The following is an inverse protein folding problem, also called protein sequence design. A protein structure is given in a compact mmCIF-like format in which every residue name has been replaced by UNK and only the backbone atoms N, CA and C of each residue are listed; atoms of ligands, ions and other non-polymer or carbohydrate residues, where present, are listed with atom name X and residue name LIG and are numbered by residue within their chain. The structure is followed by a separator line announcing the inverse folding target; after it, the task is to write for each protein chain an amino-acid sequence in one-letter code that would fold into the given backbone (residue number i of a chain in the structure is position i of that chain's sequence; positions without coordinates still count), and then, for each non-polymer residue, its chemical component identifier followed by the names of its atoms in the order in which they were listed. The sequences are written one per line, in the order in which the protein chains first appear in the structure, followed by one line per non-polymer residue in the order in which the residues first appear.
data_IF_223596323048
#
_entry.id   IF_223596323048
#
_cell.length_a   1.000
_cell.length_b   1.000
_cell.length_c   1.000
_cell.angle_alpha   90.00
_cell.angle_beta   90.00
_cell.angle_gamma   90.00
#
_symmetry.space_group_name_H-M   'P 1'
#
loop_
_entity.id
_entity.type
_entity.pdbx_description
1 polymer ?
2 polymer ?
3 polymer ?
4 water ?
#
# COMPACT_ATOMS: atom_id res chain seq x y z
N UNK A 1 -10.78 14.06 -16.20
CA UNK A 1 -10.78 12.82 -15.35
C UNK A 1 -9.76 11.75 -15.69
N UNK A 2 -8.70 12.14 -16.39
CA UNK A 2 -7.57 11.29 -16.78
C UNK A 2 -6.88 10.40 -15.72
N UNK A 3 -6.05 9.50 -16.22
CA UNK A 3 -5.25 8.64 -15.44
C UNK A 3 -3.85 8.69 -15.97
N UNK A 4 -2.91 8.28 -15.11
CA UNK A 4 -1.51 8.10 -15.45
C UNK A 4 -1.14 6.64 -15.18
N UNK A 5 -0.61 5.96 -16.19
CA UNK A 5 -0.35 4.53 -16.14
C UNK A 5 1.14 4.18 -16.23
N UNK A 6 1.63 3.42 -15.26
CA UNK A 6 3.03 2.99 -15.20
C UNK A 6 3.03 1.51 -15.16
N UNK A 7 4.10 0.83 -15.61
CA UNK A 7 4.27 -0.60 -15.43
C UNK A 7 4.21 -0.93 -13.90
N UNK A 8 3.75 -2.13 -13.53
CA UNK A 8 3.55 -2.48 -12.16
C UNK A 8 4.93 -2.61 -11.50
N UNK A 9 5.91 -3.18 -12.18
CA UNK A 9 7.27 -3.30 -11.70
C UNK A 9 8.25 -3.29 -12.89
N UNK A 10 9.54 -3.12 -12.62
CA UNK A 10 10.56 -2.93 -13.63
C UNK A 10 11.77 -3.38 -12.85
N UNK A 11 12.71 -4.09 -13.46
CA UNK A 11 13.88 -4.56 -12.76
C UNK A 11 15.07 -4.48 -13.69
N UNK A 12 16.28 -4.34 -13.12
CA UNK A 12 17.48 -4.03 -13.93
C UNK A 12 18.67 -4.25 -13.02
N UNK A 13 19.80 -4.64 -13.61
CA UNK A 13 21.05 -4.93 -12.86
C UNK A 13 21.76 -3.62 -12.42
N UNK A 14 22.50 -3.66 -11.29
CA UNK A 14 23.27 -2.51 -10.82
C UNK A 14 24.28 -2.00 -11.84
N UNK A 15 24.41 -0.69 -11.95
CA UNK A 15 25.30 -0.10 -12.94
C UNK A 15 24.57 0.26 -14.22
N UNK A 16 23.49 -0.45 -14.52
CA UNK A 16 22.78 -0.19 -15.78
C UNK A 16 21.80 0.98 -15.72
N UNK A 17 21.20 1.26 -16.87
CA UNK A 17 20.30 2.39 -16.99
C UNK A 17 18.91 1.77 -17.04
N UNK A 18 17.96 2.40 -16.33
CA UNK A 18 16.58 1.98 -16.38
C UNK A 18 15.65 3.15 -16.56
N UNK A 19 14.55 2.91 -17.27
CA UNK A 19 13.51 3.88 -17.46
C UNK A 19 12.16 3.31 -17.01
N UNK A 20 11.36 4.20 -16.43
CA UNK A 20 10.02 3.93 -15.96
C UNK A 20 9.17 4.95 -16.64
N UNK A 21 8.22 4.49 -17.45
CA UNK A 21 7.30 5.41 -18.13
C UNK A 21 5.95 5.68 -17.47
N UNK A 22 5.34 6.77 -17.88
CA UNK A 22 4.08 7.13 -17.35
C UNK A 22 3.21 7.77 -18.47
N UNK A 23 2.20 7.02 -18.92
CA UNK A 23 1.29 7.40 -20.04
C UNK A 23 0.04 8.08 -19.55
N UNK A 24 -0.32 9.21 -20.14
CA UNK A 24 -1.50 9.95 -19.75
C UNK A 24 -2.71 9.61 -20.61
N UNK A 25 -3.83 9.27 -19.99
CA UNK A 25 -4.95 8.68 -20.70
C UNK A 25 -5.55 9.74 -21.60
N UNK A 26 -5.88 10.89 -21.02
CA UNK A 26 -6.28 12.09 -21.76
C UNK A 26 -5.59 13.36 -21.28
N UNK A 27 -5.66 14.39 -22.12
CA UNK A 27 -5.00 15.65 -21.86
C UNK A 27 -3.57 15.51 -22.35
N UNK A 28 -2.93 16.66 -22.61
CA UNK A 28 -1.60 16.71 -23.21
C UNK A 28 -0.52 16.67 -22.12
N UNK A 29 0.38 15.69 -22.21
CA UNK A 29 1.38 15.47 -21.15
C UNK A 29 2.23 16.72 -21.04
N UNK A 30 2.48 17.34 -22.19
CA UNK A 30 3.35 18.51 -22.31
C UNK A 30 2.72 19.79 -21.74
N UNK A 31 1.40 19.82 -21.58
CA UNK A 31 0.75 21.04 -21.10
C UNK A 31 0.78 21.20 -19.58
N UNK A 32 1.05 20.10 -18.88
CA UNK A 32 1.03 20.13 -17.42
C UNK A 32 2.28 19.53 -16.81
N UNK A 33 2.79 20.13 -15.74
CA UNK A 33 4.02 19.65 -15.16
C UNK A 33 3.82 18.27 -14.51
N UNK A 34 4.83 17.42 -14.67
CA UNK A 34 4.97 16.03 -14.16
C UNK A 34 6.04 15.93 -13.05
N UNK A 35 5.62 15.45 -11.87
CA UNK A 35 6.52 15.20 -10.73
C UNK A 35 6.78 13.69 -10.60
N UNK A 36 7.94 13.29 -10.07
CA UNK A 36 8.20 11.89 -9.75
C UNK A 36 8.54 11.82 -8.28
N UNK A 37 7.96 10.81 -7.59
CA UNK A 37 8.17 10.57 -6.15
C UNK A 37 8.75 9.20 -5.91
N UNK A 38 9.70 9.14 -5.01
CA UNK A 38 10.29 7.88 -4.60
C UNK A 38 9.73 7.47 -3.25
N UNK A 39 9.47 6.17 -3.05
CA UNK A 39 8.98 5.74 -1.74
C UNK A 39 9.56 4.38 -1.41
N UNK A 40 10.46 4.38 -0.46
CA UNK A 40 11.00 3.15 0.10
C UNK A 40 10.04 2.50 1.09
N UNK A 41 10.08 1.16 1.22
CA UNK A 41 9.02 0.48 2.03
C UNK A 41 9.02 0.95 3.49
N UNK A 42 7.88 1.32 4.01
CA UNK A 42 7.77 1.82 5.38
C UNK A 42 8.18 3.27 5.59
N UNK A 43 8.42 3.98 4.47
CA UNK A 43 8.78 5.40 4.49
C UNK A 43 7.85 6.27 3.69
N UNK A 44 7.88 7.57 4.00
CA UNK A 44 7.05 8.55 3.35
C UNK A 44 7.70 8.80 2.00
N UNK A 45 6.92 9.27 1.01
CA UNK A 45 7.55 9.51 -0.25
C UNK A 45 8.59 10.67 -0.17
N UNK A 46 9.46 10.73 -1.18
CA UNK A 46 10.42 11.81 -1.37
C UNK A 46 10.35 12.27 -2.83
N UNK A 47 10.38 13.58 -3.02
CA UNK A 47 10.38 14.10 -4.41
C UNK A 47 11.75 13.90 -5.01
N UNK A 48 11.81 13.24 -6.18
CA UNK A 48 13.02 13.14 -6.99
C UNK A 48 13.11 14.02 -8.27
N UNK A 49 11.98 14.29 -8.91
CA UNK A 49 11.97 15.16 -10.07
C UNK A 49 10.72 16.00 -9.88
N UNK A 50 10.81 17.32 -10.07
CA UNK A 50 9.61 18.17 -10.20
C UNK A 50 9.67 19.02 -11.49
N UNK A 51 8.50 19.61 -11.84
CA UNK A 51 8.34 20.36 -13.10
C UNK A 51 9.09 19.73 -14.26
N UNK A 52 8.69 18.48 -14.60
CA UNK A 52 9.17 17.66 -15.74
C UNK A 52 10.58 17.12 -15.62
N UNK A 53 11.51 17.91 -15.10
CA UNK A 53 12.90 17.52 -15.09
C UNK A 53 13.77 18.24 -14.07
N UNK A 54 13.21 19.14 -13.28
CA UNK A 54 13.91 19.79 -12.16
C UNK A 54 14.23 18.75 -11.09
N UNK A 55 15.48 18.74 -10.63
CA UNK A 55 15.93 17.76 -9.70
C UNK A 55 16.18 18.51 -8.37
N UNK A 56 15.36 18.22 -7.32
CA UNK A 56 15.52 18.90 -6.04
C UNK A 56 16.90 18.72 -5.38
N UNK A 57 17.22 19.63 -4.48
CA UNK A 57 18.48 19.64 -3.76
C UNK A 57 18.67 18.29 -3.01
N UNK A 58 19.78 17.60 -3.32
CA UNK A 58 20.12 16.32 -2.65
C UNK A 58 19.84 15.06 -3.48
N UNK A 59 19.10 15.20 -4.55
CA UNK A 59 18.80 14.04 -5.40
C UNK A 59 19.99 13.88 -6.37
N UNK A 60 20.66 12.67 -6.36
CA UNK A 60 21.73 12.36 -7.32
C UNK A 60 21.37 12.71 -8.73
N UNK A 61 22.37 13.15 -9.46
CA UNK A 61 22.22 13.50 -10.87
C UNK A 61 22.00 12.25 -11.75
N UNK A 62 22.15 11.07 -11.18
CA UNK A 62 21.72 9.81 -11.84
C UNK A 62 20.21 9.77 -12.22
N UNK A 63 19.41 10.60 -11.53
CA UNK A 63 17.96 10.70 -11.71
C UNK A 63 17.61 11.83 -12.68
N UNK A 64 16.85 11.53 -13.72
CA UNK A 64 16.36 12.60 -14.58
C UNK A 64 14.96 12.35 -15.14
N UNK A 65 14.18 13.42 -15.28
CA UNK A 65 12.89 13.35 -15.94
C UNK A 65 12.91 13.85 -17.37
N UNK A 66 11.96 13.36 -18.16
CA UNK A 66 11.82 13.71 -19.56
C UNK A 66 10.35 13.55 -19.95
N UNK A 67 10.00 14.07 -21.14
CA UNK A 67 8.61 14.15 -21.60
C UNK A 67 8.55 13.77 -23.07
N UNK A 68 7.51 13.06 -23.46
CA UNK A 68 7.41 12.63 -24.85
C UNK A 68 6.04 12.94 -25.39
N UNK A 69 5.85 14.20 -25.79
CA UNK A 69 4.54 14.75 -26.10
C UNK A 69 3.83 13.92 -27.16
N UNK A 70 4.61 13.06 -27.81
CA UNK A 70 4.14 12.16 -28.86
C UNK A 70 3.34 10.97 -28.27
N UNK A 71 4.03 10.15 -27.47
CA UNK A 71 3.41 8.98 -26.83
C UNK A 71 2.55 9.42 -25.64
N UNK A 72 2.63 10.73 -25.37
CA UNK A 72 1.86 11.39 -24.33
C UNK A 72 2.25 10.85 -22.92
N UNK A 73 3.57 10.80 -22.70
CA UNK A 73 4.12 10.02 -21.60
C UNK A 73 5.41 10.63 -21.04
N UNK A 74 5.40 10.82 -19.71
CA UNK A 74 6.58 11.24 -18.96
C UNK A 74 7.41 10.03 -18.59
N UNK A 75 8.69 10.25 -18.27
CA UNK A 75 9.59 9.14 -18.05
C UNK A 75 10.66 9.46 -17.02
N UNK A 76 10.96 8.51 -16.14
CA UNK A 76 11.95 8.75 -15.15
C UNK A 76 13.04 7.80 -15.45
N UNK A 77 14.25 8.33 -15.65
CA UNK A 77 15.41 7.51 -16.01
C UNK A 77 16.46 7.56 -14.94
N UNK A 78 16.97 6.39 -14.61
CA UNK A 78 18.00 6.29 -13.58
C UNK A 78 19.16 5.54 -14.15
N UNK A 79 20.34 6.15 -14.07
CA UNK A 79 21.53 5.54 -14.63
C UNK A 79 22.46 5.09 -13.50
N UNK A 80 23.41 4.22 -13.81
CA UNK A 80 24.27 3.66 -12.78
C UNK A 80 23.50 3.20 -11.53
N UNK A 81 22.55 2.27 -11.73
CA UNK A 81 21.62 1.89 -10.67
C UNK A 81 22.39 1.38 -9.48
N UNK A 82 21.95 1.79 -8.30
CA UNK A 82 22.54 1.29 -7.07
C UNK A 82 21.40 0.71 -6.26
N UNK A 83 21.73 -0.17 -5.33
CA UNK A 83 20.67 -0.85 -4.62
C UNK A 83 19.78 0.05 -3.75
N UNK A 84 20.34 1.16 -3.24
CA UNK A 84 19.56 2.24 -2.62
C UNK A 84 18.40 2.78 -3.48
N UNK A 85 18.47 2.62 -4.82
CA UNK A 85 17.48 3.22 -5.70
C UNK A 85 16.23 2.33 -5.72
N UNK A 86 16.34 1.11 -5.19
CA UNK A 86 15.19 0.18 -5.09
C UNK A 86 14.07 0.86 -4.29
N UNK A 87 12.90 1.07 -4.91
CA UNK A 87 11.77 1.76 -4.29
C UNK A 87 10.57 1.73 -5.22
N UNK A 88 9.44 2.23 -4.75
CA UNK A 88 8.31 2.48 -5.62
C UNK A 88 8.44 3.89 -6.18
N UNK A 89 8.12 4.10 -7.46
CA UNK A 89 8.19 5.44 -8.01
C UNK A 89 6.85 5.78 -8.57
N UNK A 90 6.38 6.97 -8.31
CA UNK A 90 5.05 7.41 -8.70
C UNK A 90 5.23 8.67 -9.50
N UNK A 91 4.52 8.78 -10.61
CA UNK A 91 4.46 10.03 -11.36
C UNK A 91 3.20 10.75 -10.95
N UNK A 92 3.19 12.05 -11.12
CA UNK A 92 2.04 12.79 -10.71
C UNK A 92 1.87 14.04 -11.58
N UNK A 93 0.63 14.41 -11.88
CA UNK A 93 0.36 15.64 -12.63
C UNK A 93 -0.96 16.19 -12.29
N UNK A 94 -1.57 16.96 -13.20
CA UNK A 94 -2.83 17.58 -12.92
C UNK A 94 -3.43 18.04 -14.26
N UNK A 95 -4.63 18.53 -14.15
CA UNK A 95 -5.21 19.32 -15.18
C UNK A 95 -5.95 20.35 -14.41
N UNK A 96 -6.94 20.94 -15.05
CA UNK A 96 -7.64 22.05 -14.48
C UNK A 96 -8.58 21.65 -13.35
N UNK A 97 -8.97 20.37 -13.26
CA UNK A 97 -10.03 19.93 -12.31
C UNK A 97 -9.58 19.01 -11.11
N UNK A 98 -8.49 18.26 -11.35
CA UNK A 98 -7.91 17.29 -10.39
C UNK A 98 -6.38 17.19 -10.45
N UNK A 99 -5.81 16.77 -9.33
CA UNK A 99 -4.44 16.27 -9.21
C UNK A 99 -4.40 14.72 -9.36
N UNK A 100 -3.54 14.15 -10.20
CA UNK A 100 -3.52 12.71 -10.39
C UNK A 100 -2.14 12.09 -10.12
N UNK A 101 -2.14 11.04 -9.29
CA UNK A 101 -0.95 10.18 -9.22
C UNK A 101 -1.06 8.96 -10.13
N UNK A 102 0.07 8.52 -10.63
CA UNK A 102 0.21 7.25 -11.31
C UNK A 102 0.07 6.12 -10.30
N UNK A 103 -0.01 4.86 -10.74
CA UNK A 103 -0.33 3.78 -9.77
C UNK A 103 0.93 3.29 -9.09
N UNK A 104 2.11 3.68 -9.60
CA UNK A 104 3.38 3.37 -8.97
C UNK A 104 4.03 2.20 -9.64
N UNK A 105 5.36 2.18 -9.57
CA UNK A 105 6.19 1.16 -10.18
C UNK A 105 7.21 0.72 -9.18
N UNK A 106 7.18 -0.57 -8.86
CA UNK A 106 8.24 -1.13 -8.03
C UNK A 106 9.53 -1.36 -8.85
N UNK A 107 10.63 -0.70 -8.47
CA UNK A 107 11.94 -0.85 -9.13
C UNK A 107 12.77 -1.76 -8.26
N UNK A 108 13.16 -2.88 -8.84
CA UNK A 108 14.02 -3.83 -8.16
C UNK A 108 15.40 -3.74 -8.83
N UNK A 109 16.44 -3.76 -7.99
CA UNK A 109 17.77 -3.72 -8.50
C UNK A 109 18.30 -5.12 -8.28
N UNK A 110 18.47 -5.88 -9.37
CA UNK A 110 18.62 -7.30 -9.26
C UNK A 110 19.82 -7.71 -8.45
N UNK A 111 19.59 -8.33 -7.31
CA UNK A 111 20.68 -8.86 -6.51
C UNK A 111 20.77 -10.35 -6.48
N UNK A 112 19.83 -11.05 -7.12
CA UNK A 112 19.88 -12.53 -7.09
C UNK A 112 19.00 -13.06 -8.20
N UNK A 113 19.07 -14.39 -8.51
CA UNK A 113 18.25 -14.91 -9.60
C UNK A 113 16.76 -14.70 -9.38
N UNK A 114 16.03 -14.45 -10.45
CA UNK A 114 14.58 -14.31 -10.37
C UNK A 114 13.96 -15.67 -10.02
N UNK A 115 12.85 -15.68 -9.25
CA UNK A 115 12.21 -16.96 -8.87
C UNK A 115 10.69 -16.81 -8.79
N UNK A 116 9.92 -17.70 -9.46
CA UNK A 116 8.46 -17.64 -9.55
C UNK A 116 7.94 -17.99 -8.17
N UNK A 117 6.77 -17.45 -7.83
CA UNK A 117 6.32 -17.79 -6.46
C UNK A 117 5.92 -19.27 -6.27
N UNK A 118 6.18 -19.87 -5.13
CA UNK A 118 5.40 -21.13 -4.71
C UNK A 118 4.04 -20.71 -4.10
N UNK A 119 2.93 -21.36 -4.42
CA UNK A 119 1.58 -20.91 -3.95
C UNK A 119 0.98 -22.13 -3.26
N UNK A 120 0.43 -21.95 -2.08
CA UNK A 120 -0.26 -23.06 -1.42
C UNK A 120 -1.62 -22.43 -1.04
N UNK A 121 -2.70 -23.10 -1.40
CA UNK A 121 -4.06 -22.70 -1.11
C UNK A 121 -4.55 -23.60 0.03
N UNK A 122 -4.90 -22.99 1.19
CA UNK A 122 -5.49 -23.76 2.31
C UNK A 122 -6.99 -23.56 2.28
N UNK A 123 -7.76 -24.66 2.27
CA UNK A 123 -9.19 -24.64 2.39
C UNK A 123 -9.54 -24.16 3.84
N UNK A 124 -10.78 -23.81 4.05
CA UNK A 124 -11.24 -23.54 5.47
C UNK A 124 -10.97 -24.70 6.35
N UNK A 125 -10.54 -24.46 7.61
CA UNK A 125 -10.45 -25.52 8.57
C UNK A 125 -11.83 -25.98 9.03
N UNK A 126 -11.90 -27.24 9.39
CA UNK A 126 -13.14 -27.75 9.95
C UNK A 126 -13.52 -26.93 11.19
N UNK A 127 -12.52 -26.54 12.00
CA UNK A 127 -12.81 -25.74 13.25
C UNK A 127 -13.50 -24.38 12.93
N UNK A 128 -13.01 -23.72 11.90
CA UNK A 128 -13.63 -22.44 11.48
C UNK A 128 -15.03 -22.54 10.98
N UNK A 129 -15.34 -23.60 10.23
CA UNK A 129 -16.68 -23.85 9.70
C UNK A 129 -17.61 -24.07 10.93
N UNK A 130 -17.10 -24.66 12.00
CA UNK A 130 -17.96 -24.82 13.25
C UNK A 130 -18.27 -23.47 13.80
N UNK A 131 -17.37 -22.51 13.59
CA UNK A 131 -17.56 -21.11 14.01
C UNK A 131 -18.44 -20.35 13.01
N UNK A 132 -18.98 -21.06 12.03
CA UNK A 132 -19.84 -20.53 10.99
C UNK A 132 -19.18 -19.53 9.98
N UNK A 133 -17.89 -19.69 9.76
CA UNK A 133 -17.21 -18.89 8.75
C UNK A 133 -16.37 -19.78 7.88
N UNK A 134 -15.82 -19.20 6.80
CA UNK A 134 -14.99 -20.10 5.98
C UNK A 134 -14.00 -19.23 5.28
N UNK A 135 -12.74 -19.32 5.67
CA UNK A 135 -11.74 -18.40 5.11
C UNK A 135 -10.74 -19.29 4.30
N UNK A 136 -10.59 -18.96 3.02
CA UNK A 136 -9.51 -19.58 2.17
C UNK A 136 -8.24 -18.72 2.31
N UNK A 137 -7.11 -19.32 2.61
CA UNK A 137 -5.85 -18.58 2.78
C UNK A 137 -4.92 -19.00 1.61
N UNK A 138 -4.55 -18.02 0.87
CA UNK A 138 -3.55 -18.27 -0.26
C UNK A 138 -2.21 -17.74 0.16
N UNK A 139 -1.30 -18.64 0.44
CA UNK A 139 0.05 -18.30 0.85
C UNK A 139 1.00 -18.26 -0.43
N UNK A 140 1.69 -17.14 -0.59
CA UNK A 140 2.49 -16.87 -1.84
C UNK A 140 3.89 -16.67 -1.42
N UNK A 141 4.80 -17.58 -1.78
CA UNK A 141 6.10 -17.50 -1.17
C UNK A 141 7.32 -17.62 -2.08
N UNK A 142 8.41 -17.09 -1.55
CA UNK A 142 9.73 -17.22 -2.07
C UNK A 142 9.87 -16.67 -3.52
N UNK A 143 9.26 -15.54 -3.84
CA UNK A 143 9.39 -15.02 -5.21
C UNK A 143 10.32 -13.79 -5.25
N UNK A 144 10.78 -13.48 -6.47
CA UNK A 144 11.76 -12.41 -6.68
C UNK A 144 11.74 -12.14 -8.19
N UNK A 145 11.52 -10.88 -8.63
CA UNK A 145 11.35 -9.67 -7.82
C UNK A 145 10.07 -9.72 -7.01
N UNK A 146 9.96 -8.82 -6.05
CA UNK A 146 8.80 -8.93 -5.16
C UNK A 146 7.58 -8.16 -5.60
N UNK A 147 7.05 -8.52 -6.75
CA UNK A 147 5.87 -7.89 -7.28
C UNK A 147 5.01 -8.99 -7.88
N UNK A 148 3.77 -9.14 -7.37
CA UNK A 148 2.80 -10.11 -7.95
C UNK A 148 1.44 -9.48 -8.18
N UNK A 149 0.57 -10.16 -8.92
CA UNK A 149 -0.84 -9.75 -9.10
C UNK A 149 -1.66 -10.95 -8.59
N UNK A 150 -2.64 -10.77 -7.68
CA UNK A 150 -3.46 -11.93 -7.18
C UNK A 150 -4.92 -11.80 -7.56
N UNK A 151 -5.59 -12.89 -7.96
CA UNK A 151 -7.02 -12.88 -8.35
C UNK A 151 -7.60 -14.18 -7.79
N UNK A 152 -8.92 -14.21 -7.53
CA UNK A 152 -9.57 -15.39 -6.95
C UNK A 152 -10.64 -15.74 -7.92
N UNK A 153 -10.95 -17.03 -8.00
CA UNK A 153 -12.13 -17.50 -8.67
C UNK A 153 -12.96 -18.45 -7.83
N UNK A 154 -14.25 -18.44 -8.14
CA UNK A 154 -15.20 -19.43 -7.66
C UNK A 154 -15.72 -20.13 -8.89
N UNK A 155 -15.58 -21.43 -8.88
CA UNK A 155 -15.80 -22.25 -10.06
C UNK A 155 -14.91 -21.60 -11.12
N UNK A 156 -15.47 -21.17 -12.24
CA UNK A 156 -14.59 -20.51 -13.22
C UNK A 156 -14.71 -18.98 -13.29
N UNK A 157 -15.47 -18.40 -12.37
CA UNK A 157 -15.78 -17.00 -12.40
C UNK A 157 -14.95 -16.24 -11.41
N UNK A 158 -14.53 -15.03 -11.80
CA UNK A 158 -13.79 -14.10 -10.96
C UNK A 158 -14.63 -13.79 -9.75
N UNK A 159 -13.97 -13.67 -8.60
CA UNK A 159 -14.60 -13.31 -7.37
C UNK A 159 -13.79 -12.15 -6.89
N UNK A 160 -14.50 -11.08 -6.55
CA UNK A 160 -13.95 -9.87 -5.98
C UNK A 160 -14.35 -9.57 -4.51
N UNK A 161 -15.61 -9.86 -4.15
CA UNK A 161 -16.14 -9.65 -2.77
C UNK A 161 -15.39 -10.52 -1.77
N UNK A 162 -15.03 -10.00 -0.61
CA UNK A 162 -14.46 -10.84 0.45
C UNK A 162 -12.99 -11.16 0.38
N UNK A 163 -12.27 -10.49 -0.56
CA UNK A 163 -10.84 -10.67 -0.75
C UNK A 163 -10.08 -9.61 -0.07
N UNK A 164 -9.04 -10.00 0.65
CA UNK A 164 -8.04 -9.09 1.14
C UNK A 164 -6.69 -9.66 0.86
N UNK A 165 -5.74 -8.79 0.49
CA UNK A 165 -4.38 -9.21 0.14
C UNK A 165 -3.27 -8.37 0.69
N UNK A 166 -2.20 -8.95 1.21
CA UNK A 166 -1.13 -8.14 1.73
C UNK A 166 -0.10 -7.76 0.65
N UNK A 167 0.64 -6.66 0.90
CA UNK A 167 1.72 -6.20 -0.02
C UNK A 167 2.89 -7.08 0.23
N UNK A 168 3.55 -7.57 -0.87
CA UNK A 168 4.65 -8.47 -0.65
C UNK A 168 5.69 -7.93 0.23
N UNK A 169 6.30 -8.77 1.07
CA UNK A 169 7.35 -8.21 1.87
C UNK A 169 8.41 -9.26 2.10
N UNK A 170 9.56 -8.82 2.59
CA UNK A 170 10.74 -9.63 2.51
C UNK A 170 10.72 -10.71 3.56
N UNK A 171 11.19 -11.87 3.13
CA UNK A 171 11.45 -12.95 4.02
C UNK A 171 12.86 -12.83 4.49
N UNK A 172 13.19 -13.67 5.46
CA UNK A 172 14.52 -13.72 5.97
C UNK A 172 15.58 -13.89 4.87
N UNK A 173 15.28 -14.61 3.79
CA UNK A 173 16.30 -14.82 2.74
C UNK A 173 16.35 -13.78 1.64
N UNK A 174 15.62 -12.68 1.79
CA UNK A 174 15.57 -11.59 0.76
C UNK A 174 14.70 -11.83 -0.46
N UNK A 175 14.08 -13.01 -0.55
CA UNK A 175 12.92 -13.14 -1.43
C UNK A 175 11.65 -12.67 -0.68
N UNK A 176 10.49 -12.66 -1.36
CA UNK A 176 9.31 -12.03 -0.85
C UNK A 176 8.22 -13.06 -0.68
N UNK A 177 7.32 -12.78 0.28
CA UNK A 177 6.10 -13.55 0.47
C UNK A 177 4.95 -12.56 0.44
N UNK A 178 3.77 -13.07 0.13
CA UNK A 178 2.56 -12.30 0.22
C UNK A 178 1.36 -13.25 0.65
N UNK A 179 0.23 -12.69 1.11
CA UNK A 179 -0.89 -13.58 1.55
C UNK A 179 -2.14 -13.01 1.00
N UNK A 180 -3.12 -13.85 0.77
CA UNK A 180 -4.39 -13.35 0.35
C UNK A 180 -5.49 -14.22 0.94
N UNK A 181 -6.71 -13.67 1.08
CA UNK A 181 -7.81 -14.30 1.85
C UNK A 181 -9.07 -14.14 1.10
N UNK A 182 -9.87 -15.20 1.03
CA UNK A 182 -11.17 -15.17 0.47
C UNK A 182 -12.09 -15.58 1.66
N UNK A 183 -12.84 -14.61 2.19
CA UNK A 183 -13.87 -14.93 3.26
C UNK A 183 -15.23 -15.21 2.70
N UNK A 184 -15.79 -16.36 3.04
CA UNK A 184 -17.05 -16.86 2.56
C UNK A 184 -17.84 -17.30 3.82
N UNK A 185 -19.13 -17.47 3.65
CA UNK A 185 -19.96 -18.24 4.64
C UNK A 185 -19.80 -19.73 4.29
N UNK A 186 -20.00 -20.59 5.28
CA UNK A 186 -19.91 -22.01 4.93
C UNK A 186 -20.88 -22.40 3.80
N UNK A 187 -22.02 -21.73 3.65
CA UNK A 187 -23.00 -22.08 2.57
C UNK A 187 -22.38 -21.75 1.21
N UNK A 188 -21.75 -20.57 1.07
CA UNK A 188 -20.94 -20.20 -0.13
C UNK A 188 -19.84 -21.19 -0.37
N UNK A 189 -19.05 -21.57 0.64
CA UNK A 189 -17.99 -22.53 0.43
C UNK A 189 -18.52 -23.87 -0.14
N UNK A 190 -19.63 -24.35 0.44
CA UNK A 190 -20.24 -25.61 0.02
C UNK A 190 -21.06 -25.50 -1.27
N UNK A 191 -21.49 -24.29 -1.62
CA UNK A 191 -22.23 -23.96 -2.85
C UNK A 191 -21.50 -24.13 -4.21
N UNK A 192 -20.17 -24.30 -4.21
CA UNK A 192 -19.40 -24.24 -5.47
C UNK A 192 -18.57 -25.48 -5.68
N UNK A 193 -18.15 -25.77 -6.91
CA UNK A 193 -17.35 -27.00 -7.04
C UNK A 193 -15.88 -26.77 -6.76
N UNK A 194 -15.38 -25.56 -6.94
CA UNK A 194 -14.00 -25.33 -6.63
C UNK A 194 -13.77 -23.82 -6.44
N UNK A 195 -12.63 -23.54 -5.82
CA UNK A 195 -12.15 -22.18 -5.64
C UNK A 195 -10.70 -22.18 -6.01
N UNK A 196 -10.28 -21.06 -6.56
CA UNK A 196 -8.88 -20.91 -7.03
C UNK A 196 -8.21 -19.63 -6.61
N UNK A 197 -6.91 -19.70 -6.29
CA UNK A 197 -6.06 -18.54 -6.04
C UNK A 197 -5.09 -18.52 -7.28
N UNK A 198 -5.11 -17.39 -8.00
CA UNK A 198 -4.23 -17.15 -9.19
C UNK A 198 -3.19 -16.06 -8.97
N UNK A 199 -1.94 -16.34 -9.31
CA UNK A 199 -0.88 -15.38 -9.00
C UNK A 199 -0.07 -15.20 -10.29
N UNK A 200 0.11 -13.95 -10.69
CA UNK A 200 0.96 -13.61 -11.86
C UNK A 200 2.19 -12.94 -11.38
N UNK A 201 3.33 -13.36 -11.95
CA UNK A 201 4.64 -12.88 -11.59
C UNK A 201 5.47 -12.89 -12.86
N UNK A 202 6.07 -11.75 -13.19
CA UNK A 202 6.99 -11.72 -14.41
C UNK A 202 6.36 -12.22 -15.65
N UNK A 203 5.09 -11.87 -15.81
CA UNK A 203 4.32 -12.20 -16.95
C UNK A 203 3.89 -13.62 -17.18
N UNK A 204 3.96 -14.50 -16.15
CA UNK A 204 3.33 -15.82 -16.27
C UNK A 204 2.50 -16.09 -15.01
N UNK A 205 1.64 -17.12 -15.05
CA UNK A 205 0.62 -17.29 -13.95
C UNK A 205 0.66 -18.69 -13.39
N UNK A 206 0.36 -18.85 -12.07
CA UNK A 206 0.18 -20.16 -11.43
C UNK A 206 -1.21 -20.01 -10.82
N UNK A 207 -1.99 -21.05 -10.87
CA UNK A 207 -3.28 -21.05 -10.19
C UNK A 207 -3.37 -22.37 -9.39
N UNK A 208 -3.80 -22.29 -8.12
CA UNK A 208 -4.04 -23.47 -7.33
C UNK A 208 -5.53 -23.51 -7.09
N UNK A 209 -6.12 -24.70 -7.21
CA UNK A 209 -7.51 -24.91 -7.05
C UNK A 209 -7.82 -26.01 -5.99
N UNK A 210 -8.77 -25.71 -5.06
CA UNK A 210 -9.24 -26.72 -4.06
C UNK A 210 -10.73 -26.96 -4.18
N UNK A 211 -11.24 -28.11 -3.76
CA UNK A 211 -12.70 -28.39 -3.86
C UNK A 211 -13.28 -28.60 -2.45
N UNK A 212 -14.51 -28.11 -2.16
CA UNK A 212 -15.04 -28.41 -0.82
C UNK A 212 -15.28 -29.87 -0.55
N UNK A 213 -15.41 -30.64 -1.63
CA UNK A 213 -15.56 -32.07 -1.58
C UNK A 213 -14.23 -32.81 -1.52
N UNK A 214 -13.23 -32.26 -0.83
CA UNK A 214 -11.92 -32.91 -0.77
C UNK A 214 -11.79 -33.81 0.49
N UNK A 215 -11.37 -35.09 0.32
CA UNK A 215 -11.28 -35.90 -0.94
C UNK A 215 -10.57 -35.45 -2.26
N UNK A 216 -9.52 -36.16 -2.72
CA UNK A 216 -8.99 -37.46 -2.24
C UNK A 216 -8.12 -38.15 -3.33
N UNK B 1 16.46 23.20 7.71
CA UNK B 1 15.66 22.16 6.97
C UNK B 1 14.17 22.23 7.37
N UNK B 2 13.29 22.04 6.40
CA UNK B 2 11.88 22.07 6.78
C UNK B 2 11.48 20.80 7.49
N UNK B 3 10.85 20.94 8.65
CA UNK B 3 10.25 19.78 9.32
C UNK B 3 8.76 19.87 9.46
N UNK B 4 8.12 18.73 9.21
CA UNK B 4 6.64 18.64 9.33
C UNK B 4 6.21 17.63 10.37
N UNK B 5 5.66 18.02 11.50
CA UNK B 5 5.26 17.07 12.51
C UNK B 5 3.76 16.83 12.55
N UNK B 6 3.37 15.56 12.37
CA UNK B 6 1.96 15.23 12.30
C UNK B 6 1.45 14.67 13.58
N UNK B 7 0.21 15.01 13.82
CA UNK B 7 -0.45 14.71 15.03
C UNK B 7 -1.98 14.53 14.85
N UNK B 8 -2.55 13.59 15.62
CA UNK B 8 -4.01 13.37 15.69
C UNK B 8 -4.42 11.92 15.91
N UNK B 9 -5.73 11.70 16.18
CA UNK B 9 -6.22 10.34 16.48
C UNK B 9 -5.86 9.41 15.35
N UNK B 10 -5.36 8.21 15.68
CA UNK B 10 -5.18 7.17 14.67
C UNK B 10 -6.41 6.24 14.50
N UNK B 11 -7.39 6.34 15.35
CA UNK B 11 -8.61 5.59 15.15
C UNK B 11 -9.79 6.53 15.13
N UNK B 12 -10.69 6.36 14.15
CA UNK B 12 -11.83 7.22 14.04
C UNK B 12 -13.05 6.33 13.73
N UNK B 13 -14.16 6.53 14.44
CA UNK B 13 -15.34 5.70 14.18
C UNK B 13 -16.08 6.19 12.94
N UNK B 14 -16.76 5.27 12.20
CA UNK B 14 -17.55 5.73 11.07
C UNK B 14 -18.58 6.76 11.52
N UNK B 15 -18.76 7.76 10.65
CA UNK B 15 -19.66 8.93 10.81
C UNK B 15 -19.02 10.09 11.59
N UNK B 16 -17.91 9.81 12.30
CA UNK B 16 -17.20 10.89 12.99
C UNK B 16 -16.25 11.69 12.08
N UNK B 17 -15.58 12.69 12.69
CA UNK B 17 -14.71 13.59 11.94
C UNK B 17 -13.24 13.23 12.19
N UNK B 18 -12.49 12.98 11.11
CA UNK B 18 -11.03 12.80 11.19
C UNK B 18 -10.42 14.20 11.35
N UNK B 19 -9.41 14.33 12.19
CA UNK B 19 -8.85 15.63 12.48
C UNK B 19 -7.32 15.45 12.70
N UNK B 20 -6.47 16.04 11.86
CA UNK B 20 -5.03 15.91 11.95
C UNK B 20 -4.40 17.35 11.89
N UNK B 21 -3.22 17.53 12.50
CA UNK B 21 -2.50 18.80 12.41
C UNK B 21 -1.12 18.54 11.94
N UNK B 22 -0.60 19.46 11.16
CA UNK B 22 0.79 19.43 10.74
C UNK B 22 1.49 20.68 11.23
N UNK B 23 2.46 20.50 12.13
CA UNK B 23 3.21 21.62 12.67
C UNK B 23 4.49 21.78 11.93
N UNK B 24 4.70 22.99 11.35
CA UNK B 24 5.82 23.30 10.43
C UNK B 24 6.98 23.96 11.21
N UNK B 25 8.22 23.58 10.91
CA UNK B 25 9.31 24.35 11.51
C UNK B 25 10.33 24.50 10.46
N UNK B 26 11.15 25.56 10.53
CA UNK B 26 12.06 25.75 9.45
C UNK B 26 11.52 26.46 8.21
N UNK B 27 10.25 26.84 8.25
CA UNK B 27 9.57 27.53 7.14
C UNK B 27 8.33 28.07 7.65
N UNK B 28 7.73 28.96 6.83
CA UNK B 28 6.53 29.68 7.32
C UNK B 28 5.23 29.13 6.73
N UNK B 29 4.20 28.89 7.52
CA UNK B 29 2.87 28.57 6.91
C UNK B 29 2.32 29.70 5.99
N UNK B 30 2.68 30.96 6.28
CA UNK B 30 2.37 32.07 5.32
C UNK B 30 3.39 32.31 4.22
N UNK B 31 4.33 31.37 4.05
CA UNK B 31 5.42 31.59 3.12
C UNK B 31 4.90 31.94 1.72
N UNK B 32 5.48 33.00 1.13
CA UNK B 32 5.07 33.49 -0.17
C UNK B 32 5.47 32.60 -1.32
N UNK B 33 6.21 31.54 -1.06
CA UNK B 33 6.61 30.70 -2.20
C UNK B 33 6.18 29.20 -2.10
N UNK B 34 5.44 28.87 -1.06
CA UNK B 34 5.11 27.47 -0.72
C UNK B 34 3.58 27.23 -0.85
N UNK B 35 3.17 25.98 -1.11
CA UNK B 35 1.82 25.54 -0.67
C UNK B 35 1.89 24.33 0.33
N UNK B 36 0.92 24.24 1.24
CA UNK B 36 0.83 23.26 2.31
C UNK B 36 -0.39 22.31 2.04
N UNK B 37 -0.01 21.08 1.66
CA UNK B 37 -0.84 20.02 1.10
C UNK B 37 -1.14 18.88 2.04
N UNK B 38 -2.27 18.20 1.77
CA UNK B 38 -2.56 16.92 2.43
C UNK B 38 -2.78 15.92 1.33
N UNK B 39 -2.16 14.72 1.51
CA UNK B 39 -2.12 13.62 0.53
C UNK B 39 -2.37 12.35 1.39
N UNK B 40 -3.18 11.40 0.88
CA UNK B 40 -3.34 10.12 1.65
C UNK B 40 -2.97 8.97 0.74
N UNK B 41 -2.73 7.80 1.32
CA UNK B 41 -2.25 6.65 0.56
C UNK B 41 -2.87 5.42 1.22
N UNK B 42 -3.48 4.58 0.37
CA UNK B 42 -3.89 3.20 0.81
C UNK B 42 -3.46 2.16 -0.25
N UNK B 43 -3.41 0.87 0.15
CA UNK B 43 -3.11 -0.04 -0.98
C UNK B 43 -4.48 -0.16 -1.58
N UNK B 44 -4.62 -0.10 -2.90
CA UNK B 44 -5.94 -0.14 -3.51
C UNK B 44 -6.48 1.21 -3.95
N UNK B 45 -6.33 2.27 -3.16
CA UNK B 45 -6.55 3.58 -3.79
C UNK B 45 -5.25 4.28 -4.22
N UNK B 46 -4.12 3.79 -3.74
CA UNK B 46 -2.80 4.39 -4.02
C UNK B 46 -2.73 5.79 -3.43
N UNK B 47 -1.97 6.66 -4.12
CA UNK B 47 -1.77 8.06 -3.59
C UNK B 47 -2.86 8.98 -4.05
N UNK B 48 -3.47 9.70 -3.12
CA UNK B 48 -4.52 10.62 -3.43
C UNK B 48 -4.36 12.04 -2.78
N UNK B 49 -4.20 13.03 -3.63
CA UNK B 49 -4.09 14.43 -3.13
C UNK B 49 -5.44 14.85 -2.63
N UNK B 50 -5.50 15.52 -1.47
CA UNK B 50 -6.71 15.92 -0.82
C UNK B 50 -6.97 17.42 -0.97
N UNK B 51 -5.92 18.23 -0.81
CA UNK B 51 -6.10 19.69 -0.88
C UNK B 51 -4.94 20.46 -0.26
N UNK B 52 -5.06 21.77 -0.20
CA UNK B 52 -3.86 22.55 0.08
C UNK B 52 -4.27 23.96 0.41
N UNK B 53 -3.40 24.63 1.17
CA UNK B 53 -3.67 25.96 1.64
C UNK B 53 -2.43 26.82 1.32
N UNK B 54 -2.63 28.13 1.06
CA UNK B 54 -1.46 28.99 0.77
C UNK B 54 -1.82 30.48 0.91
N UNK B 55 -0.83 31.34 1.21
CA UNK B 55 -1.11 32.79 1.40
C UNK B 55 -0.49 33.59 0.28
N UNK B 56 -1.34 34.26 -0.53
CA UNK B 56 -0.90 35.20 -1.55
C UNK B 56 -1.73 36.50 -1.34
N UNK B 57 -1.34 37.33 -0.37
CA UNK B 57 -2.10 38.53 0.15
C UNK B 57 -3.41 38.16 0.75
N UNK B 58 -3.67 36.86 0.69
CA UNK B 58 -4.96 36.32 1.03
C UNK B 58 -4.77 34.80 1.12
N UNK B 59 -5.43 34.12 2.05
CA UNK B 59 -5.43 32.60 2.02
C UNK B 59 -6.25 31.98 0.86
N UNK B 60 -5.64 31.15 0.01
CA UNK B 60 -6.34 30.34 -0.99
C UNK B 60 -6.18 28.83 -0.68
N UNK B 61 -7.22 28.07 -1.01
CA UNK B 61 -7.28 26.63 -0.68
C UNK B 61 -7.86 25.97 -1.87
N UNK B 62 -7.19 24.94 -2.36
CA UNK B 62 -7.65 24.13 -3.45
C UNK B 62 -7.95 22.74 -2.87
N UNK B 63 -8.84 21.99 -3.53
CA UNK B 63 -9.36 20.71 -2.92
C UNK B 63 -9.72 19.76 -3.98
N UNK B 64 -9.57 18.45 -3.69
CA UNK B 64 -9.91 17.41 -4.66
C UNK B 64 -11.46 17.30 -4.74
N UNK B 65 -11.99 17.16 -5.97
CA UNK B 65 -13.49 17.18 -6.12
C UNK B 65 -14.16 16.07 -5.22
N UNK B 66 -13.51 14.90 -5.21
CA UNK B 66 -13.97 13.69 -4.49
C UNK B 66 -14.25 13.91 -2.99
N UNK B 67 -13.60 14.87 -2.35
CA UNK B 67 -13.69 15.08 -0.92
C UNK B 67 -14.11 16.51 -0.52
N UNK B 68 -14.24 17.40 -1.52
CA UNK B 68 -14.54 18.81 -1.22
C UNK B 68 -15.73 19.05 -0.37
N UNK B 69 -16.77 18.21 -0.50
CA UNK B 69 -17.93 18.43 0.37
C UNK B 69 -17.80 18.04 1.87
N UNK B 70 -16.70 17.32 2.26
CA UNK B 70 -16.52 16.87 3.68
C UNK B 70 -15.19 17.37 4.31
N UNK B 71 -14.31 17.90 3.45
CA UNK B 71 -12.95 18.41 3.83
C UNK B 71 -12.88 19.87 4.40
N UNK B 72 -12.01 20.11 5.39
CA UNK B 72 -11.60 21.47 5.87
C UNK B 72 -10.07 21.39 5.96
N UNK B 73 -9.35 22.32 5.32
CA UNK B 73 -7.90 22.55 5.55
C UNK B 73 -7.78 23.99 6.04
N UNK B 74 -7.29 24.19 7.27
CA UNK B 74 -7.15 25.50 7.86
C UNK B 74 -5.70 25.83 8.30
N UNK B 75 -5.09 26.94 7.81
CA UNK B 75 -3.90 27.47 8.51
C UNK B 75 -4.12 28.09 9.89
N UNK B 76 -3.03 28.06 10.64
CA UNK B 76 -2.94 28.73 11.89
C UNK B 76 -1.55 29.45 11.94
N UNK B 77 -1.55 30.77 11.73
CA UNK B 77 -0.29 31.52 11.78
C UNK B 77 0.21 31.68 13.21
N UNK B 78 -0.69 31.72 14.19
CA UNK B 78 -0.29 31.77 15.61
C UNK B 78 0.53 30.53 16.13
N UNK B 79 0.53 29.42 15.36
CA UNK B 79 1.15 28.20 15.80
C UNK B 79 2.02 27.66 14.74
N UNK B 80 2.00 28.30 13.58
CA UNK B 80 2.71 27.89 12.42
C UNK B 80 2.41 26.41 12.00
N UNK B 81 1.12 26.13 11.88
CA UNK B 81 0.60 24.78 11.55
C UNK B 81 -0.57 24.90 10.58
N UNK B 82 -0.86 23.79 9.88
CA UNK B 82 -2.14 23.65 9.14
C UNK B 82 -2.86 22.32 9.52
N UNK B 83 -4.18 22.33 9.43
CA UNK B 83 -4.98 21.17 9.83
C UNK B 83 -5.70 20.52 8.65
N UNK B 84 -6.27 19.33 8.93
CA UNK B 84 -7.08 18.59 7.98
C UNK B 84 -8.21 18.10 8.77
N UNK B 85 -9.43 18.39 8.31
CA UNK B 85 -10.57 17.63 8.81
C UNK B 85 -11.36 17.01 7.69
N UNK B 86 -11.94 15.85 7.99
CA UNK B 86 -12.79 15.15 7.04
C UNK B 86 -13.95 14.65 7.83
N UNK B 87 -15.15 15.14 7.47
CA UNK B 87 -16.34 14.83 8.18
C UNK B 87 -16.88 13.50 7.67
N UNK B 88 -17.68 12.88 8.52
CA UNK B 88 -18.57 11.74 8.10
C UNK B 88 -17.73 10.60 7.52
N UNK B 89 -16.70 10.15 8.28
CA UNK B 89 -15.76 9.23 7.71
C UNK B 89 -16.41 7.87 7.53
N UNK B 90 -15.95 7.15 6.51
CA UNK B 90 -16.32 5.75 6.32
C UNK B 90 -15.04 4.90 6.26
N UNK B 91 -15.19 3.55 6.29
CA UNK B 91 -13.97 2.73 6.23
C UNK B 91 -13.19 3.00 4.95
N UNK B 92 -13.79 3.58 3.94
CA UNK B 92 -12.96 3.95 2.78
C UNK B 92 -11.91 5.12 3.01
N UNK B 93 -12.01 5.78 4.16
CA UNK B 93 -11.10 6.86 4.60
C UNK B 93 -9.91 6.33 5.38
N UNK B 94 -9.89 5.02 5.67
CA UNK B 94 -8.66 4.42 6.28
C UNK B 94 -7.48 4.57 5.34
N UNK B 95 -6.33 5.12 5.82
CA UNK B 95 -5.23 5.45 4.88
C UNK B 95 -4.10 6.00 5.73
N UNK B 96 -2.97 6.09 5.12
CA UNK B 96 -1.88 6.93 5.73
C UNK B 96 -2.06 8.36 5.12
N UNK B 97 -2.10 9.35 6.01
CA UNK B 97 -2.27 10.78 5.68
C UNK B 97 -0.92 11.46 5.82
N UNK B 98 -0.45 12.08 4.73
CA UNK B 98 0.75 12.88 4.71
C UNK B 98 0.41 14.38 4.59
N UNK B 99 1.09 15.19 5.40
CA UNK B 99 1.18 16.62 5.06
C UNK B 99 2.45 16.85 4.25
N UNK B 100 2.45 17.87 3.42
CA UNK B 100 3.63 18.12 2.58
C UNK B 100 3.66 19.58 2.19
N UNK B 101 4.88 20.06 1.91
CA UNK B 101 5.09 21.40 1.30
C UNK B 101 5.18 21.16 -0.16
N UNK B 102 4.69 22.12 -0.93
CA UNK B 102 4.76 22.00 -2.37
C UNK B 102 4.83 23.33 -3.08
N UNK B 103 4.74 23.27 -4.41
CA UNK B 103 4.77 24.41 -5.32
C UNK B 103 3.36 24.78 -5.88
N UNK B 104 2.83 25.96 -5.52
CA UNK B 104 1.52 26.44 -6.02
C UNK B 104 1.31 26.15 -7.51
N UNK B 105 2.17 26.66 -8.38
CA UNK B 105 1.91 26.56 -9.81
C UNK B 105 1.71 25.17 -10.35
N UNK B 106 2.67 24.28 -10.06
CA UNK B 106 2.80 22.97 -10.73
C UNK B 106 2.18 21.79 -9.91
N UNK B 107 1.42 22.13 -8.86
CA UNK B 107 0.74 21.16 -7.97
C UNK B 107 1.75 20.11 -7.49
N UNK B 108 2.95 20.58 -7.19
CA UNK B 108 4.10 19.72 -6.87
C UNK B 108 4.24 19.65 -5.37
N UNK B 109 4.79 18.52 -4.91
CA UNK B 109 5.11 18.38 -3.48
C UNK B 109 6.59 18.46 -3.37
N UNK B 110 7.03 19.11 -2.32
CA UNK B 110 8.40 19.56 -2.13
C UNK B 110 9.11 18.72 -1.06
N UNK B 111 8.44 18.66 0.06
CA UNK B 111 8.94 18.19 1.32
C UNK B 111 7.76 17.37 1.91
N UNK B 112 7.97 16.07 2.15
CA UNK B 112 6.91 15.24 2.74
C UNK B 112 7.04 14.99 4.21
N UNK B 113 5.94 15.08 4.95
CA UNK B 113 5.86 14.75 6.32
C UNK B 113 5.97 13.26 6.52
N UNK B 114 5.93 12.83 7.76
CA UNK B 114 6.31 11.39 7.99
C UNK B 114 5.09 10.49 7.87
N UNK B 115 3.90 11.12 7.94
CA UNK B 115 2.65 10.36 7.75
C UNK B 115 2.02 9.93 9.05
N UNK B 116 0.70 9.79 9.03
CA UNK B 116 -0.03 9.29 10.19
C UNK B 116 -1.03 8.25 9.67
N UNK B 117 -1.03 7.03 10.19
CA UNK B 117 -2.15 6.08 9.84
C UNK B 117 -3.43 6.41 10.53
N UNK B 118 -4.56 6.55 9.81
CA UNK B 118 -5.80 6.72 10.49
C UNK B 118 -6.63 5.51 10.09
N UNK B 119 -7.18 4.82 11.04
CA UNK B 119 -8.04 3.68 10.76
C UNK B 119 -9.46 4.07 11.06
N UNK B 120 -10.39 3.76 10.15
CA UNK B 120 -11.80 4.04 10.48
C UNK B 120 -12.45 2.70 10.73
N UNK B 121 -12.94 2.49 11.95
CA UNK B 121 -13.49 1.19 12.31
C UNK B 121 -14.30 1.52 13.54
N UNK B 122 -15.40 0.79 13.69
CA UNK B 122 -16.26 0.90 14.88
C UNK B 122 -15.94 -0.10 15.97
N UNK B 123 -14.98 -0.97 15.70
CA UNK B 123 -14.53 -1.98 16.66
C UNK B 123 -13.90 -1.42 17.93
N UNK B 124 -14.06 -2.15 19.01
CA UNK B 124 -13.12 -2.03 20.13
C UNK B 124 -12.37 -3.34 20.38
N UNK B 125 -11.64 -3.33 21.48
CA UNK B 125 -10.76 -4.43 21.84
C UNK B 125 -11.44 -5.79 21.75
N UNK B 126 -10.86 -6.67 20.89
CA UNK B 126 -11.38 -8.01 20.65
C UNK B 126 -10.17 -8.97 20.43
N UNK B 127 -10.09 -10.12 21.12
CA UNK B 127 -9.01 -11.00 21.02
C UNK B 127 -9.22 -11.92 19.79
N UNK B 128 -8.12 -12.50 19.22
CA UNK B 128 -8.23 -13.28 18.02
C UNK B 128 -8.80 -14.69 18.23
N UNK B 129 -9.37 -15.27 17.17
CA UNK B 129 -9.66 -16.71 17.13
C UNK B 129 -8.56 -17.36 16.26
N UNK B 130 -7.93 -18.47 16.68
CA UNK B 130 -6.82 -18.99 15.92
C UNK B 130 -7.24 -20.29 15.31
N UNK B 131 -6.95 -20.51 14.03
CA UNK B 131 -7.37 -21.73 13.39
C UNK B 131 -6.12 -22.34 12.72
N UNK B 132 -6.06 -23.67 12.60
CA UNK B 132 -4.86 -24.28 12.02
C UNK B 132 -4.90 -24.14 10.51
N UNK B 133 -3.72 -23.99 9.91
CA UNK B 133 -3.52 -24.20 8.47
C UNK B 133 -2.71 -25.50 8.29
N UNK B 134 -3.44 -26.60 8.18
CA UNK B 134 -2.89 -27.90 8.42
C UNK B 134 -1.99 -28.30 7.18
N UNK B 135 -0.84 -28.93 7.44
CA UNK B 135 -0.04 -29.35 6.20
C UNK B 135 -0.73 -30.55 5.53
N UNK B 136 -0.56 -30.75 4.20
CA UNK B 136 -1.10 -31.89 3.51
C UNK B 136 -0.14 -32.04 2.26
N UNK B 137 -0.41 -33.01 1.41
CA UNK B 137 0.43 -33.11 0.17
C UNK B 137 0.37 -31.79 -0.59
N UNK B 138 -0.79 -31.09 -0.56
CA UNK B 138 -0.88 -29.78 -1.30
C UNK B 138 -0.04 -28.58 -0.76
N UNK B 139 0.54 -28.69 0.45
CA UNK B 139 1.46 -27.70 0.98
C UNK B 139 2.83 -28.25 1.07
N UNK B 140 3.11 -29.43 0.40
CA UNK B 140 4.39 -30.07 0.52
C UNK B 140 5.07 -30.00 -0.88
N UNK B 141 6.35 -29.64 -0.88
CA UNK B 141 7.11 -29.55 -2.12
C UNK B 141 8.45 -30.16 -1.80
N UNK B 142 8.79 -31.24 -2.52
CA UNK B 142 10.05 -31.90 -2.23
C UNK B 142 9.88 -32.57 -0.90
N UNK B 143 10.87 -32.38 -0.06
CA UNK B 143 10.83 -32.92 1.30
C UNK B 143 10.44 -31.86 2.35
N UNK B 144 9.63 -30.88 1.96
CA UNK B 144 9.35 -29.65 2.75
C UNK B 144 7.86 -29.43 2.76
N UNK B 145 7.25 -29.23 3.97
CA UNK B 145 5.81 -29.02 4.05
C UNK B 145 5.60 -27.63 4.72
N UNK B 146 4.67 -26.83 4.21
CA UNK B 146 4.24 -25.55 4.86
C UNK B 146 3.08 -25.86 5.82
N UNK B 147 3.06 -25.22 6.98
CA UNK B 147 1.84 -25.38 7.84
C UNK B 147 1.72 -23.96 8.46
N UNK B 148 0.61 -23.70 9.14
CA UNK B 148 0.51 -22.35 9.70
C UNK B 148 -0.67 -22.17 10.66
N UNK B 149 -0.91 -20.92 11.05
CA UNK B 149 -2.06 -20.60 11.85
C UNK B 149 -2.68 -19.32 11.37
N UNK B 150 -3.98 -19.35 11.24
CA UNK B 150 -4.67 -18.18 10.79
C UNK B 150 -5.19 -17.45 12.08
N UNK B 151 -4.99 -16.13 12.18
CA UNK B 151 -5.33 -15.37 13.43
C UNK B 151 -6.46 -14.43 12.98
N UNK B 152 -7.72 -14.78 13.27
CA UNK B 152 -8.81 -14.00 12.70
C UNK B 152 -9.42 -13.02 13.68
N UNK B 153 -9.85 -11.87 13.13
CA UNK B 153 -10.86 -10.97 13.71
C UNK B 153 -10.47 -10.46 15.04
N UNK B 154 -9.29 -9.80 15.14
CA UNK B 154 -8.91 -9.21 16.41
C UNK B 154 -8.86 -7.68 16.23
N UNK B 155 -8.82 -6.94 17.32
CA UNK B 155 -8.69 -5.42 17.29
C UNK B 155 -8.24 -4.96 18.66
N UNK B 156 -7.34 -3.93 18.77
CA UNK B 156 -6.58 -3.31 17.66
C UNK B 156 -5.34 -4.15 17.29
N UNK B 157 -4.48 -3.66 16.37
CA UNK B 157 -3.09 -4.19 16.32
C UNK B 157 -2.25 -3.93 17.55
N UNK B 158 -1.16 -4.72 17.78
CA UNK B 158 -0.63 -5.81 16.99
C UNK B 158 -0.86 -7.16 17.67
N UNK B 159 -0.72 -8.21 16.86
CA UNK B 159 -0.56 -9.59 17.31
C UNK B 159 0.88 -9.97 17.01
N UNK B 160 1.51 -10.73 17.92
CA UNK B 160 2.79 -11.38 17.56
C UNK B 160 2.68 -12.90 17.64
N UNK B 161 3.46 -13.61 16.79
CA UNK B 161 3.33 -15.05 16.76
C UNK B 161 4.75 -15.63 16.88
N UNK B 162 4.92 -16.66 17.72
CA UNK B 162 6.13 -17.49 17.69
C UNK B 162 5.71 -18.91 17.49
N UNK B 163 6.68 -19.77 17.27
CA UNK B 163 6.38 -21.19 17.05
C UNK B 163 7.16 -21.97 18.08
N UNK B 164 6.51 -22.95 18.72
CA UNK B 164 7.18 -23.73 19.73
C UNK B 164 7.86 -22.91 20.88
N UNK B 165 7.15 -21.86 21.30
CA UNK B 165 7.67 -20.92 22.31
C UNK B 165 8.96 -20.31 21.94
N UNK B 166 9.23 -20.20 20.64
CA UNK B 166 10.47 -19.57 20.17
C UNK B 166 11.61 -20.54 19.86
N UNK B 167 11.42 -21.82 20.12
CA UNK B 167 12.37 -22.86 19.74
C UNK B 167 12.47 -22.97 18.19
N UNK B 168 11.39 -22.69 17.47
CA UNK B 168 11.36 -22.84 16.04
C UNK B 168 11.32 -21.46 15.40
N UNK B 169 12.39 -21.05 14.73
CA UNK B 169 12.46 -19.72 14.11
C UNK B 169 12.86 -19.87 12.67
N UNK B 170 13.64 -20.90 12.39
CA UNK B 170 14.01 -21.15 11.00
C UNK B 170 12.79 -21.44 10.13
N UNK B 171 12.59 -20.63 9.10
CA UNK B 171 11.52 -20.92 8.14
C UNK B 171 10.20 -20.27 8.48
N UNK B 172 10.15 -19.52 9.57
CA UNK B 172 8.90 -18.87 10.02
C UNK B 172 8.66 -17.56 9.25
N UNK B 173 7.44 -17.32 8.77
CA UNK B 173 7.10 -16.03 8.27
C UNK B 173 5.73 -15.59 8.78
N UNK B 174 5.68 -14.47 9.47
CA UNK B 174 4.42 -13.91 9.91
C UNK B 174 4.05 -12.73 9.03
N UNK B 175 2.89 -12.77 8.38
CA UNK B 175 2.52 -11.74 7.46
C UNK B 175 1.99 -10.49 8.14
N UNK B 176 1.97 -9.37 7.40
CA UNK B 176 1.28 -8.21 8.01
C UNK B 176 -0.20 -8.50 8.03
N UNK B 177 -0.96 -7.78 8.90
CA UNK B 177 -2.38 -7.91 8.96
C UNK B 177 -3.18 -7.28 7.83
N UNK B 178 -4.33 -7.84 7.51
CA UNK B 178 -5.35 -7.19 6.68
C UNK B 178 -6.45 -6.61 7.59
N UNK B 179 -7.10 -5.50 7.17
CA UNK B 179 -8.25 -4.96 7.91
C UNK B 179 -9.40 -5.30 7.02
N UNK B 180 -10.35 -6.03 7.56
CA UNK B 180 -11.47 -6.56 6.78
C UNK B 180 -12.62 -5.60 6.81
N UNK B 181 -13.68 -5.91 6.07
CA UNK B 181 -14.72 -4.94 5.95
C UNK B 181 -15.50 -4.88 7.26
N UNK B 182 -15.37 -5.91 8.10
CA UNK B 182 -15.90 -5.94 9.49
C UNK B 182 -15.29 -4.93 10.49
N UNK B 183 -14.16 -4.33 10.11
CA UNK B 183 -13.34 -3.36 10.86
C UNK B 183 -12.40 -4.07 11.84
N UNK B 184 -12.17 -5.35 11.60
CA UNK B 184 -11.29 -6.18 12.42
C UNK B 184 -10.13 -6.70 11.55
N UNK B 185 -9.01 -6.98 12.18
CA UNK B 185 -7.82 -7.48 11.51
C UNK B 185 -7.77 -9.01 11.51
N UNK B 186 -7.00 -9.53 10.58
CA UNK B 186 -6.66 -10.99 10.50
C UNK B 186 -5.19 -11.08 9.99
N UNK B 187 -4.38 -11.97 10.53
CA UNK B 187 -3.12 -12.27 9.80
C UNK B 187 -2.89 -13.80 9.79
N UNK B 188 -1.81 -14.24 9.09
CA UNK B 188 -1.33 -15.61 9.17
C UNK B 188 0.09 -15.62 9.60
N UNK B 189 0.47 -16.71 10.21
CA UNK B 189 1.88 -17.08 10.38
C UNK B 189 2.14 -18.46 9.77
N UNK B 190 3.15 -18.56 8.90
CA UNK B 190 3.53 -19.87 8.29
C UNK B 190 4.94 -20.32 8.71
N UNK B 191 5.19 -21.63 8.71
CA UNK B 191 6.53 -22.17 8.95
C UNK B 191 6.65 -23.41 7.95
N UNK B 192 7.82 -23.55 7.40
CA UNK B 192 8.20 -24.64 6.49
C UNK B 192 9.16 -25.56 7.29
N UNK B 193 8.86 -26.87 7.27
CA UNK B 193 9.49 -27.93 8.07
C UNK B 193 9.79 -29.21 7.22
N UNK B 194 10.67 -30.13 7.69
CA UNK B 194 10.78 -31.36 6.85
C UNK B 194 9.46 -32.09 6.85
N UNK B 195 9.03 -32.60 5.69
CA UNK B 195 7.77 -33.28 5.59
C UNK B 195 7.85 -34.60 6.38
N UNK B 196 9.06 -35.10 6.60
CA UNK B 196 9.22 -36.39 7.32
C UNK B 196 9.02 -36.22 8.82
N UNK B 197 9.08 -34.98 9.32
CA UNK B 197 8.84 -34.67 10.73
C UNK B 197 7.35 -34.58 11.09
N UNK B 198 6.46 -34.58 10.11
CA UNK B 198 5.05 -34.31 10.35
C UNK B 198 4.41 -35.39 11.22
N UNK B 199 4.90 -36.61 11.06
CA UNK B 199 4.43 -37.68 11.95
C UNK B 199 4.84 -37.60 13.42
N UNK B 200 5.88 -36.87 13.73
CA UNK B 200 6.50 -37.06 15.03
C UNK B 200 6.91 -35.76 15.76
N UNK B 201 7.03 -34.63 15.08
CA UNK B 201 7.41 -33.39 15.76
C UNK B 201 6.15 -32.54 16.00
N UNK B 202 6.01 -32.04 17.21
CA UNK B 202 4.89 -31.16 17.52
C UNK B 202 5.10 -29.75 17.05
N UNK B 203 4.11 -29.14 16.40
CA UNK B 203 4.22 -27.72 16.01
C UNK B 203 3.08 -26.95 16.63
N UNK B 204 3.44 -25.95 17.39
CA UNK B 204 2.46 -25.18 18.15
C UNK B 204 2.71 -23.71 17.81
N UNK B 205 1.72 -23.01 17.31
CA UNK B 205 1.86 -21.55 17.23
C UNK B 205 1.35 -20.82 18.51
N UNK B 206 2.05 -19.78 18.92
CA UNK B 206 1.78 -19.01 20.16
C UNK B 206 1.45 -17.62 19.69
N UNK B 207 0.17 -17.31 19.80
CA UNK B 207 -0.39 -16.06 19.33
C UNK B 207 -0.59 -15.14 20.55
N UNK B 208 0.05 -14.00 20.51
CA UNK B 208 -0.06 -13.00 21.58
C UNK B 208 -0.78 -11.80 21.14
N UNK B 209 -1.77 -11.37 21.89
CA UNK B 209 -2.51 -10.16 21.57
C UNK B 209 -2.61 -9.36 22.92
N UNK B 210 -1.53 -8.63 23.22
CA UNK B 210 -1.47 -7.75 24.38
C UNK B 210 -2.66 -6.85 24.58
N UNK B 211 -3.13 -6.13 23.52
CA UNK B 211 -4.27 -5.27 23.82
C UNK B 211 -5.50 -5.92 24.51
N UNK B 212 -5.79 -7.20 24.27
CA UNK B 212 -6.94 -7.87 24.87
C UNK B 212 -6.48 -8.85 25.95
N UNK B 213 -5.20 -8.77 26.31
CA UNK B 213 -4.60 -9.58 27.33
C UNK B 213 -4.88 -11.01 27.02
N UNK B 214 -4.74 -11.43 25.73
CA UNK B 214 -5.07 -12.84 25.40
C UNK B 214 -3.80 -13.53 24.80
N UNK B 215 -3.55 -14.78 25.15
CA UNK B 215 -2.60 -15.62 24.45
C UNK B 215 -3.24 -16.97 24.07
N UNK B 216 -3.08 -17.36 22.82
CA UNK B 216 -3.62 -18.60 22.34
C UNK B 216 -2.50 -19.48 21.78
N UNK B 217 -2.44 -20.72 22.27
CA UNK B 217 -1.53 -21.71 21.76
C UNK B 217 -2.33 -22.73 20.95
N UNK B 218 -1.89 -23.02 19.72
CA UNK B 218 -2.67 -23.88 18.95
C UNK B 218 -1.72 -24.91 18.30
N UNK B 219 -1.98 -26.18 18.53
CA UNK B 219 -1.12 -27.25 17.91
C UNK B 219 -1.62 -27.46 16.53
N UNK B 220 -0.70 -27.54 15.54
CA UNK B 220 -1.16 -27.66 14.16
C UNK B 220 -0.66 -29.04 13.67
N UNK B 221 -1.60 -29.90 13.35
CA UNK B 221 -1.22 -31.22 12.87
C UNK B 221 -1.79 -31.55 11.51
N UNK B 222 -1.20 -32.58 10.90
CA UNK B 222 -1.70 -32.89 9.60
C UNK B 222 -3.17 -33.30 9.62
N UNK B 223 -3.78 -32.96 8.50
CA UNK B 223 -5.13 -33.30 8.23
C UNK B 223 -5.14 -34.76 7.68
N UNK C 3 -2.69 44.11 -3.10
CA UNK C 3 -3.83 45.06 -2.82
C UNK C 3 -5.21 44.40 -3.04
N UNK C 4 -5.46 43.94 -4.28
CA UNK C 4 -6.64 43.11 -4.64
C UNK C 4 -6.18 41.77 -5.26
N UNK C 5 -6.02 40.73 -4.39
CA UNK C 5 -5.33 39.43 -4.63
C UNK C 5 -6.09 38.41 -5.48
N UNK C 6 -5.49 37.91 -6.56
CA UNK C 6 -6.05 36.77 -7.31
C UNK C 6 -5.00 35.71 -7.48
N UNK C 7 -5.51 34.49 -7.72
CA UNK C 7 -4.81 33.27 -8.21
C UNK C 7 -5.63 32.64 -9.34
N UNK C 8 -5.03 32.31 -10.47
CA UNK C 8 -5.85 31.86 -11.59
C UNK C 8 -5.27 30.67 -12.35
N UNK C 9 -6.08 29.64 -12.67
CA UNK C 9 -5.55 28.54 -13.48
C UNK C 9 -5.44 28.93 -14.96
N UNK C 10 -4.24 28.90 -15.54
CA UNK C 10 -4.05 29.43 -16.89
C UNK C 10 -2.93 28.73 -17.64
N UNK C 11 -2.83 29.01 -18.93
CA UNK C 11 -1.75 28.46 -19.76
C UNK C 11 -0.87 29.54 -20.40
N UNK C 12 0.30 29.14 -20.91
CA UNK C 12 1.32 30.08 -21.39
C UNK C 12 1.55 31.33 -20.52
N UNK C 13 1.17 31.21 -19.23
CA UNK C 13 1.12 32.36 -18.31
C UNK C 13 2.24 32.37 -17.25
N UNK C 14 2.05 33.26 -16.28
CA UNK C 14 3.06 33.79 -15.38
C UNK C 14 4.09 32.84 -14.74
N UNK C 15 5.31 32.70 -15.29
CA UNK C 15 5.77 33.21 -16.58
C UNK C 15 6.34 31.94 -17.21
N UNK C 16 5.47 30.99 -17.55
CA UNK C 16 5.91 29.62 -17.88
C UNK C 16 5.32 29.12 -19.18
N UNK C 17 6.06 28.23 -19.84
CA UNK C 17 5.67 27.62 -21.13
C UNK C 17 4.36 26.77 -21.08
N UNK C 18 4.00 26.30 -19.87
CA UNK C 18 2.93 25.32 -19.64
C UNK C 18 1.76 25.87 -18.87
N UNK C 19 0.83 24.97 -18.56
CA UNK C 19 -0.36 25.26 -17.81
C UNK C 19 -0.14 25.03 -16.34
N UNK C 20 -0.99 25.62 -15.51
CA UNK C 20 -0.82 25.49 -14.09
C UNK C 20 -1.45 26.65 -13.44
N UNK C 21 -1.25 26.80 -12.14
CA UNK C 21 -1.93 27.78 -11.31
C UNK C 21 -1.12 29.04 -11.03
N UNK C 22 -1.65 30.19 -11.43
CA UNK C 22 -0.90 31.44 -11.39
C UNK C 22 -1.37 32.43 -10.36
N UNK C 23 -0.45 33.03 -9.61
CA UNK C 23 -0.85 33.82 -8.42
C UNK C 23 -0.42 35.27 -8.31
N UNK C 24 -1.01 35.99 -7.33
CA UNK C 24 -0.70 37.39 -6.95
C UNK C 24 -0.40 38.31 -8.13
#
# INVERSE_FOLDING_TARGET
NFMLTQPHSVSESPGKTVTISCTRSSGSIASYYVQWYQQRPGSSPTTVIYEDSQRPSGVPDRFSGSIDSSSNSASLTISGLKTEDEADYYCQSYDSSNVVFGGGTKLTVLGQPKAAPSVTLFPPSSEELQANKATLVCLISDFYPGAVTVAWKADSSPVKAGVETTTPSKQSNNKYAASSYLSLTPEQWKSHRSYSCQVTHEGSTVEKTVAPTECS
QVQLQQSGPGLVKPSQTLSLTCAISGDSVSSNSAAWNWIRQSPSRGLEWLGRTYYRSKWFNDYAVSVQSRITINPDTSKNQFSLQLNSVTPEDTAVYYCARGIVFSYAMDVWGQGTTVTVSSASTKGPSVFPLAPSSKSTSGGTAALGCLVKDYFPEPVTVSWNSGALTSGVHTFPAVLQSSGLYSLSSVVTVPSSSLGTQTYICNVNHKPSNTKVDKKVEPKSCAADEVDHHHHHH
DTHFPICIFCCGCCHRSKCGMCCKT
#
